data_IF_376949727364
#
_entry.id   IF_376949727364
#
_cell.length_a   1.000
_cell.length_b   1.000
_cell.length_c   1.000
_cell.angle_alpha   90.00
_cell.angle_beta   90.00
_cell.angle_gamma   90.00
#
_symmetry.space_group_name_H-M   'P 1'
#
loop_
_entity.id
_entity.type
_entity.pdbx_description
1 polymer ?
#
# COMPACT_ATOMS: atom_id res chain seq x y z
N UNK A 1 6.43 12.54 1.44
CA UNK A 1 6.55 11.60 0.19
C UNK A 1 7.24 10.93 0.76
N UNK A 2 6.53 9.51 0.66
CA UNK A 2 7.37 8.22 0.80
C UNK A 2 7.61 7.56 -0.68
N UNK A 3 8.37 6.62 -1.10
CA UNK A 3 8.72 5.89 -2.12
C UNK A 3 8.70 4.56 -1.83
N UNK A 4 7.93 3.82 -2.40
CA UNK A 4 8.52 2.29 -2.58
C UNK A 4 8.65 1.87 -4.32
N UNK A 5 9.98 1.34 -4.47
CA UNK A 5 9.80 0.83 -6.06
C UNK A 5 9.16 1.84 -6.64
N UNK A 6 8.11 1.15 -7.41
CA UNK A 6 7.38 2.22 -8.47
C UNK A 6 6.02 3.07 -8.46
N UNK A 7 5.86 2.50 -6.61
CA UNK A 7 4.27 3.19 -6.54
C UNK A 7 5.11 4.43 -5.24
N UNK A 8 4.33 5.87 -5.43
CA UNK A 8 4.69 7.35 -5.10
C UNK A 8 3.47 7.41 -3.68
N UNK A 9 3.79 7.70 -2.75
CA UNK A 9 2.76 8.18 -1.67
C UNK A 9 3.12 9.51 -1.28
N UNK A 10 1.78 10.39 -1.54
CA UNK A 10 2.03 11.81 -1.07
C UNK A 10 1.02 12.14 -0.65
N UNK A 11 1.26 12.59 0.80
CA UNK A 11 0.32 13.44 2.09
C UNK A 11 0.48 14.57 2.43
N UNK A 12 -0.11 14.89 3.04
CA UNK A 12 -0.31 16.21 3.68
C UNK A 12 -1.04 16.03 5.11
N UNK A 13 -0.98 17.40 5.75
CA UNK A 13 -1.77 17.69 7.18
C UNK A 13 -2.96 18.53 6.75
N UNK A 14 -3.35 18.68 5.16
CA UNK A 14 -4.51 19.77 4.68
C UNK A 14 -4.65 19.53 3.12
N UNK A 15 -5.57 19.31 2.85
CA UNK A 15 -5.88 19.31 1.30
C UNK A 15 -5.15 20.36 0.41
N UNK A 16 -4.88 21.60 0.82
CA UNK A 16 -3.93 22.25 0.42
C UNK A 16 -2.15 21.91 -0.02
N UNK A 17 -1.65 21.48 1.28
CA UNK A 17 -0.87 20.97 1.93
C UNK A 17 -0.32 19.90 0.84
N UNK A 18 -1.17 18.71 0.80
CA UNK A 18 -1.40 17.54 -0.05
C UNK A 18 -1.05 18.14 -1.42
N UNK A 19 -2.12 18.87 -1.83
CA UNK A 19 -1.93 19.26 -3.54
C UNK A 19 -0.77 20.12 -4.41
N UNK A 20 -0.11 21.20 -3.25
CA UNK A 20 0.96 21.67 -2.96
C UNK A 20 1.99 20.45 -3.61
N UNK A 21 2.17 19.63 -2.76
CA UNK A 21 2.90 18.24 -2.41
C UNK A 21 2.79 17.43 -3.93
N UNK A 22 1.81 17.53 -4.09
CA UNK A 22 1.36 16.20 -5.49
C UNK A 22 1.99 17.24 -6.78
N UNK A 23 1.33 18.57 -6.82
CA UNK A 23 2.11 19.32 -7.61
C UNK A 23 3.44 19.26 -8.01
N UNK A 24 4.16 19.37 -6.56
CA UNK A 24 5.51 19.50 -6.53
C UNK A 24 6.13 17.74 -7.66
N UNK A 25 5.56 16.66 -6.94
CA UNK A 25 5.60 15.50 -7.37
C UNK A 25 5.59 14.94 -9.42
N UNK A 26 5.05 15.46 -9.65
CA UNK A 26 4.13 15.84 -10.90
C UNK A 26 4.53 16.64 -11.51
N UNK A 27 5.42 17.59 -11.29
CA UNK A 27 6.32 18.32 -12.20
C UNK A 27 7.92 17.49 -12.10
N UNK A 28 8.50 16.74 -11.10
CA UNK A 28 9.22 16.39 -11.12
C UNK A 28 9.46 15.22 -11.89
N UNK A 29 7.75 14.37 -12.29
CA UNK A 29 7.55 12.88 -13.17
C UNK A 29 7.80 13.92 -14.63
N UNK A 30 7.71 15.06 -14.91
CA UNK A 30 7.61 16.10 -15.91
C UNK A 30 9.17 16.03 -16.12
N UNK A 31 9.75 16.67 -15.28
CA UNK A 31 11.17 16.58 -15.76
C UNK A 31 11.74 15.63 -15.82
N UNK A 32 11.42 14.65 -15.46
CA UNK A 32 12.68 13.02 -15.66
C UNK A 32 11.31 12.48 -16.95
N UNK A 33 11.08 12.89 -17.48
CA UNK A 33 10.06 11.77 -18.42
C UNK A 33 9.46 10.79 -18.19
N UNK A 34 9.09 10.71 -16.70
CA UNK A 34 8.15 9.21 -15.64
C UNK A 34 6.96 9.58 -15.87
N UNK A 35 6.35 8.52 -17.28
CA UNK A 35 4.82 8.14 -17.21
C UNK A 35 3.68 7.94 -15.98
N UNK A 36 3.23 8.39 -15.39
CA UNK A 36 2.49 7.56 -14.49
C UNK A 36 0.87 6.84 -15.10
N UNK A 37 0.77 5.58 -14.64
CA UNK A 37 -0.55 5.21 -14.73
C UNK A 37 -1.67 5.72 -14.19
N UNK A 38 -2.62 6.30 -15.36
CA UNK A 38 -3.86 7.16 -14.68
C UNK A 38 -4.73 6.25 -13.71
N UNK A 39 -4.69 5.13 -14.67
CA UNK A 39 -5.84 3.61 -14.41
C UNK A 39 -5.80 3.17 -13.01
N UNK A 40 -4.24 3.06 -12.82
CA UNK A 40 -3.49 2.80 -11.24
C UNK A 40 -3.45 4.14 -10.11
N UNK A 41 -3.88 5.42 -10.54
CA UNK A 41 -3.29 6.22 -9.80
C UNK A 41 -4.98 6.34 -9.06
N UNK A 42 -4.81 7.21 -7.64
CA UNK A 42 -5.57 7.41 -6.73
C UNK A 42 -5.44 8.94 -6.47
N UNK A 43 -6.56 9.73 -6.35
CA UNK A 43 -5.63 11.27 -6.08
C UNK A 43 -6.83 11.66 -5.11
N UNK A 44 -6.01 12.74 -4.04
CA UNK A 44 -7.14 13.34 -2.97
C UNK A 44 -8.29 12.35 -2.45
N UNK A 45 -8.05 11.06 -2.25
CA UNK A 45 -8.71 10.21 -1.12
C UNK A 45 -8.29 10.06 0.21
N UNK A 46 -9.35 10.21 1.05
CA UNK A 46 -9.13 9.58 2.03
C UNK A 46 -8.53 8.86 3.28
N UNK A 47 -8.55 7.47 2.57
CA UNK A 47 -7.96 6.16 2.36
C UNK A 47 -7.86 5.44 0.80
N UNK A 48 -6.45 4.74 1.36
CA UNK A 48 -5.89 4.14 0.45
C UNK A 48 -5.24 2.84 0.45
N UNK A 49 -4.41 2.06 -1.00
CA UNK A 49 -4.13 0.72 -0.33
C UNK A 49 -2.62 1.39 -0.92
N UNK A 50 -1.92 1.22 0.06
CA UNK A 50 -0.41 1.05 -0.11
C UNK A 50 0.31 -0.01 0.26
N UNK A 51 1.30 -0.86 -0.69
CA UNK A 51 2.21 -1.71 -0.63
C UNK A 51 1.50 -2.87 0.32
N UNK A 52 -0.14 -3.13 0.04
CA UNK A 52 -0.96 -3.94 0.36
C UNK A 52 -1.78 -3.40 2.26
N UNK A 53 -1.37 -2.50 2.45
CA UNK A 53 -1.60 -1.90 4.00
C UNK A 53 -2.85 -0.69 3.41
N UNK A 54 -3.52 -0.78 4.76
CA UNK A 54 -4.65 0.14 3.91
C UNK A 54 -4.87 1.60 4.87
N UNK A 55 -4.07 2.67 4.48
CA UNK A 55 -3.80 3.44 5.45
C UNK A 55 -4.64 4.74 5.09
N UNK A 56 -5.19 5.02 6.43
CA UNK A 56 -6.22 5.82 6.98
C UNK A 56 -6.02 6.61 7.72
N UNK A 57 -6.71 8.08 7.93
CA UNK A 57 -6.36 8.69 9.56
C UNK A 57 -6.33 8.26 10.70
N UNK A 58 -6.68 7.08 10.95
CA UNK A 58 -7.15 6.11 11.73
C UNK A 58 -5.44 5.09 11.99
N UNK A 59 -4.33 5.26 10.86
CA UNK A 59 -3.90 4.78 10.66
C UNK A 59 -3.49 3.68 9.76
N UNK A 60 -2.52 2.91 9.70
CA UNK A 60 -2.14 1.39 8.57
C UNK A 60 -2.95 0.65 9.42
N UNK A 61 -4.16 -0.35 8.44
CA UNK A 61 -4.74 -1.26 8.80
C UNK A 61 -4.62 -2.39 7.41
N UNK A 62 -4.49 -3.63 7.78
CA UNK A 62 -4.17 -4.73 6.69
C UNK A 62 -5.41 -4.81 6.02
N UNK A 63 -5.16 -4.78 4.88
CA UNK A 63 -5.77 -4.99 3.89
C UNK A 63 -6.99 -6.42 4.39
N UNK A 64 -8.30 -5.84 4.64
CA UNK A 64 -8.99 -7.09 5.00
C UNK A 64 -9.30 -8.13 3.58
N UNK A 65 -9.02 -8.05 2.49
CA UNK A 65 -8.88 -8.79 1.12
C UNK A 65 -7.44 -10.27 1.71
N UNK A 66 -6.42 -9.72 1.98
CA UNK A 66 -5.45 -10.44 2.33
C UNK A 66 -5.67 -10.78 3.39
N UNK A 67 -6.32 -10.87 4.91
CA UNK A 67 -7.13 -11.75 5.91
C UNK A 67 -7.52 -12.59 5.78
N UNK A 68 -8.50 -12.39 4.36
CA UNK A 68 -9.91 -12.97 4.14
C UNK A 68 -9.07 -14.47 3.42
N UNK A 69 -7.64 -14.05 2.26
CA UNK A 69 -7.17 -15.67 1.84
C UNK A 69 -6.67 -15.86 3.01
N UNK A 70 -6.10 -15.44 3.97
CA UNK A 70 -5.66 -16.51 5.05
C UNK A 70 -6.76 -17.21 5.98
N UNK A 71 -7.98 -16.82 6.16
CA UNK A 71 -9.00 -17.44 6.42
C UNK A 71 -9.35 -18.66 5.67
N UNK A 72 -9.12 -18.44 4.51
CA UNK A 72 -9.43 -19.66 3.78
C UNK A 72 -8.40 -20.74 3.16
N UNK A 73 -7.15 -20.29 3.46
CA UNK A 73 -6.16 -21.65 3.44
C UNK A 73 -6.51 -22.78 4.48
N UNK A 74 -6.63 -23.95 3.26
CA UNK A 74 -6.67 -24.95 3.58
C UNK A 74 -5.56 -25.69 4.99
N UNK A 75 -5.62 -26.59 6.18
CA UNK A 75 -5.32 -27.01 6.49
C UNK A 75 -3.53 -27.30 6.46
N UNK A 76 -2.43 -26.97 6.38
CA UNK A 76 -1.42 -27.48 5.66
C UNK A 76 -1.10 -29.02 6.06
N UNK A 77 -0.55 -29.43 5.19
CA UNK A 77 -0.44 -30.99 4.72
C UNK A 77 1.04 -31.62 5.00
N UNK A 78 1.87 -30.62 4.70
CA UNK A 78 3.27 -30.88 4.54
C UNK A 78 3.84 -29.52 5.30
N UNK A 79 5.44 -30.08 5.68
CA UNK A 79 6.58 -29.21 6.04
C UNK A 79 6.24 -27.83 5.24
N UNK A 80 6.35 -28.28 3.89
CA UNK A 80 6.69 -27.18 2.56
C UNK A 80 5.44 -26.10 2.86
N UNK A 81 4.28 -26.61 3.03
CA UNK A 81 2.79 -25.66 3.55
C UNK A 81 2.80 -25.00 4.77
N UNK A 82 3.75 -26.09 5.46
CA UNK A 82 3.68 -24.65 6.81
C UNK A 82 4.33 -23.89 7.06
N UNK A 83 6.20 -23.82 6.44
CA UNK A 83 6.78 -22.94 5.83
C UNK A 83 6.35 -21.82 4.85
N UNK A 84 5.46 -21.95 4.42
CA UNK A 84 4.74 -20.81 3.31
C UNK A 84 3.57 -20.24 4.23
N UNK A 85 2.76 -20.97 5.23
CA UNK A 85 1.93 -20.31 5.79
C UNK A 85 2.66 -19.42 7.01
N UNK A 86 3.99 -19.77 7.48
CA UNK A 86 4.82 -19.45 8.50
C UNK A 86 5.27 -17.63 7.80
N UNK A 87 5.65 -17.84 6.54
CA UNK A 87 5.83 -16.62 5.43
C UNK A 87 5.04 -15.79 5.82
N UNK A 88 4.10 -15.92 4.93
CA UNK A 88 2.42 -15.24 4.95
C UNK A 88 1.89 -14.57 6.34
N UNK A 89 2.05 -15.69 7.55
CA UNK A 89 1.46 -14.89 8.74
C UNK A 89 2.54 -13.84 9.36
N UNK A 90 4.22 -14.11 9.22
CA UNK A 90 5.26 -13.64 9.55
C UNK A 90 5.16 -11.80 8.49
N UNK A 91 4.22 -11.81 7.51
CA UNK A 91 4.26 -10.97 6.79
C UNK A 91 3.44 -9.38 7.58
N UNK A 92 2.00 -10.30 8.69
CA UNK A 92 1.19 -9.44 9.14
C UNK A 92 1.61 -9.62 10.36
N UNK A 93 2.83 -10.23 11.00
CA UNK A 93 3.18 -9.82 12.28
C UNK A 93 2.77 -8.72 13.53
N UNK A 94 3.00 -7.70 12.97
CA UNK A 94 2.96 -6.71 13.48
C UNK A 94 1.26 -5.67 13.66
N UNK A 95 0.46 -7.01 12.92
CA UNK A 95 -0.69 -6.85 13.39
C UNK A 95 -1.51 -8.16 14.09
N UNK A 96 -0.41 -9.18 14.74
CA UNK A 96 -0.99 -10.34 15.28
C UNK A 96 -0.46 -9.30 17.22
#
# INVERSE_FOLDING_TARGET
VEVFMDDFSVYGSSFSSCLLNLCRVLKRCEETNLVLNWEKCNFMVKEGIVLGHRISEHGIEVDRAKVDVMLQLSEPKSVKDIRSFLGHAGFYRRFI
#
